data_IF_497535688033
#
_entry.id   IF_497535688033
#
_cell.length_a   1.000
_cell.length_b   1.000
_cell.length_c   1.000
_cell.angle_alpha   90.00
_cell.angle_beta   90.00
_cell.angle_gamma   90.00
#
_symmetry.space_group_name_H-M   'P 1'
#
loop_
_entity.id
_entity.type
_entity.pdbx_description
1 polymer ?
#
# COMPACT_ATOMS: atom_id res chain seq x y z
N UNK A 1 -4.28 6.47 -2.55
CA UNK A 1 -4.37 5.59 -4.28
C UNK A 1 -3.36 5.64 -4.36
N UNK A 2 -2.99 4.19 -4.69
CA UNK A 2 -1.72 3.63 -5.81
C UNK A 2 -2.14 3.80 -6.99
N UNK A 3 -0.86 4.80 -7.32
CA UNK A 3 -0.19 5.53 -9.10
C UNK A 3 -1.08 4.25 -9.71
N UNK A 4 -1.13 4.48 -11.35
CA UNK A 4 -1.78 4.24 -12.55
C UNK A 4 0.08 3.01 -12.76
N UNK A 5 -0.26 2.36 -13.43
CA UNK A 5 0.71 1.48 -14.63
C UNK A 5 1.94 2.47 -14.86
N UNK A 6 1.22 3.65 -15.86
CA UNK A 6 1.69 4.56 -17.14
C UNK A 6 2.81 5.43 -15.99
N UNK A 7 1.72 6.00 -15.00
CA UNK A 7 2.77 6.51 -13.49
C UNK A 7 3.40 6.05 -13.23
N UNK A 8 3.62 4.85 -12.53
CA UNK A 8 4.38 4.10 -12.11
C UNK A 8 5.91 4.19 -13.25
N UNK A 9 5.53 3.71 -14.41
CA UNK A 9 6.69 3.65 -15.02
C UNK A 9 7.49 5.31 -15.51
N UNK A 10 6.47 6.03 -15.86
CA UNK A 10 6.68 7.13 -15.70
C UNK A 10 7.99 7.89 -14.90
N UNK A 11 7.35 7.41 -13.65
CA UNK A 11 8.26 8.37 -12.13
C UNK A 11 9.10 7.67 -11.94
N UNK A 12 9.39 5.81 -12.25
CA UNK A 12 10.58 4.96 -12.01
C UNK A 12 11.91 5.85 -13.02
N UNK A 13 11.31 5.70 -14.49
CA UNK A 13 11.99 5.79 -15.85
C UNK A 13 12.95 7.87 -15.67
N UNK A 14 11.84 8.06 -14.53
CA UNK A 14 12.70 9.72 -14.36
C UNK A 14 14.03 9.59 -14.34
N UNK A 15 14.74 10.08 -14.84
CA UNK A 15 16.43 10.67 -14.64
C UNK A 15 16.87 11.75 -14.52
N UNK A 16 15.78 12.74 -14.34
CA UNK A 16 16.29 14.52 -14.45
C UNK A 16 16.28 14.91 -13.08
N UNK A 17 16.11 16.47 -13.14
CA UNK A 17 16.43 16.87 -11.72
C UNK A 17 15.29 16.63 -10.88
N UNK A 18 15.97 15.69 -9.67
CA UNK A 18 14.99 15.55 -8.82
C UNK A 18 13.76 16.68 -7.88
N UNK A 19 14.77 17.94 -8.18
CA UNK A 19 14.45 19.57 -7.34
C UNK A 19 13.08 19.62 -8.08
N UNK A 20 12.86 19.14 -9.47
CA UNK A 20 11.60 19.32 -10.79
C UNK A 20 10.14 18.70 -10.19
N UNK A 21 10.71 17.70 -9.29
CA UNK A 21 9.64 16.66 -8.70
C UNK A 21 8.69 17.25 -8.07
N UNK A 22 7.63 17.61 -7.88
CA UNK A 22 6.57 17.50 -6.47
C UNK A 22 6.76 16.94 -5.38
N UNK A 23 6.74 16.63 -4.35
CA UNK A 23 6.97 16.65 -2.91
C UNK A 23 6.36 15.15 -2.96
N UNK A 24 5.06 14.96 -3.28
CA UNK A 24 4.59 13.79 -3.57
C UNK A 24 5.21 12.78 -4.93
N UNK A 25 5.34 13.29 -6.02
CA UNK A 25 6.55 12.94 -6.54
C UNK A 25 7.22 11.93 -6.21
N UNK A 26 8.56 13.01 -5.40
CA UNK A 26 9.54 12.57 -5.17
C UNK A 26 9.39 11.15 -4.02
N UNK A 27 8.41 11.10 -3.23
CA UNK A 27 7.99 10.23 -2.03
C UNK A 27 7.99 9.28 -3.36
N UNK A 28 6.68 9.39 -4.14
CA UNK A 28 6.32 8.00 -5.07
C UNK A 28 7.68 7.48 -5.42
N UNK A 29 8.60 7.96 -6.03
CA UNK A 29 9.42 7.77 -6.74
C UNK A 29 10.80 6.91 -5.91
N UNK A 30 10.62 7.27 -4.45
CA UNK A 30 11.65 6.73 -3.43
C UNK A 30 10.97 5.35 -2.93
N UNK A 31 9.24 5.60 -2.95
CA UNK A 31 8.89 4.17 -2.60
C UNK A 31 8.82 3.41 -4.04
N UNK A 32 8.37 3.61 -5.01
CA UNK A 32 8.93 2.52 -6.53
C UNK A 32 10.16 2.25 -6.48
N UNK A 33 11.00 2.70 -5.75
CA UNK A 33 12.14 1.69 -5.65
C UNK A 33 12.02 0.71 -4.77
N UNK A 34 11.40 0.81 -3.98
CA UNK A 34 11.35 -0.79 -2.58
C UNK A 34 10.68 -1.95 -3.74
N UNK A 35 11.55 -2.62 -4.03
CA UNK A 35 10.43 -4.37 -4.58
C UNK A 35 9.47 -4.40 -4.24
N UNK A 36 8.20 -5.01 -4.58
CA UNK A 36 7.13 -4.99 -4.42
C UNK A 36 6.51 -3.98 -3.16
N UNK A 37 6.47 -2.72 -3.10
CA UNK A 37 6.43 -2.28 -2.42
C UNK A 37 4.55 -1.77 -1.37
N UNK A 38 4.09 -1.65 -2.98
CA UNK A 38 2.43 -1.48 -2.26
C UNK A 38 1.60 -2.89 -2.00
N UNK A 39 2.41 -4.32 -2.49
CA UNK A 39 2.08 -5.30 -1.72
C UNK A 39 2.56 -5.83 -0.39
N UNK A 40 3.91 -5.20 -0.34
CA UNK A 40 3.82 -5.51 1.21
C UNK A 40 3.13 -4.27 1.96
N UNK A 41 3.08 -3.27 1.54
CA UNK A 41 2.03 -2.37 2.40
C UNK A 41 0.62 -2.72 2.59
N UNK A 42 -0.01 -3.63 1.68
CA UNK A 42 -1.03 -4.28 1.43
C UNK A 42 -0.64 -5.93 2.70
N UNK A 43 0.26 -6.72 3.17
CA UNK A 43 0.29 -7.37 3.60
C UNK A 43 0.52 -7.11 4.77
N UNK A 44 0.99 -6.10 5.35
CA UNK A 44 1.31 -5.16 6.77
C UNK A 44 -0.08 -4.70 7.43
N UNK A 45 -0.76 -4.12 5.90
CA UNK A 45 -2.10 -3.87 6.61
C UNK A 45 -2.84 -4.90 6.80
N UNK A 46 -3.20 -6.21 6.32
CA UNK A 46 -3.29 -7.28 6.53
C UNK A 46 -3.06 -7.74 8.04
N UNK A 47 -1.93 -7.61 8.16
CA UNK A 47 -1.44 -8.84 9.24
C UNK A 47 -2.23 -7.66 10.67
N UNK A 48 -1.99 -5.90 10.53
CA UNK A 48 -2.16 -5.29 11.53
C UNK A 48 -4.00 -5.25 11.67
N UNK A 49 -4.45 -5.69 10.73
CA UNK A 49 -5.40 -5.74 11.39
C UNK A 49 -6.20 -7.46 11.30
N UNK A 50 -5.76 -8.28 11.22
CA UNK A 50 -5.69 -10.10 11.19
C UNK A 50 -6.76 -10.10 12.51
N UNK A 51 -5.85 -9.69 13.51
CA UNK A 51 -6.54 -10.39 15.25
C UNK A 51 -7.77 -9.31 15.70
N UNK A 52 -7.73 -8.13 14.65
CA UNK A 52 -9.67 -7.86 15.00
C UNK A 52 -10.47 -7.90 13.95
N UNK A 53 -10.16 -8.26 13.14
CA UNK A 53 -11.46 -8.49 12.38
C UNK A 53 -11.71 -10.30 12.02
N UNK A 54 -10.62 -10.95 12.82
CA UNK A 54 -11.13 -12.73 13.17
C UNK A 54 -11.87 -12.51 14.28
N UNK A 55 -11.55 -11.50 15.53
CA UNK A 55 -12.11 -11.99 16.86
C UNK A 55 -13.48 -11.00 16.47
N UNK A 56 -13.52 -9.98 15.48
CA UNK A 56 -14.79 -9.60 15.13
C UNK A 56 -16.07 -10.83 14.79
N UNK A 57 -15.17 -11.06 13.66
CA UNK A 57 -16.04 -12.36 12.80
C UNK A 57 -16.53 -13.42 13.67
N UNK A 58 -15.43 -14.04 14.96
CA UNK A 58 -15.76 -14.76 15.77
C UNK A 58 -17.26 -14.48 16.49
N UNK A 59 -17.54 -13.12 17.52
CA UNK A 59 -18.13 -13.13 18.30
C UNK A 59 -19.38 -12.80 17.46
N UNK A 60 -19.55 -12.67 16.00
CA UNK A 60 -20.53 -12.59 15.36
C UNK A 60 -21.36 -13.85 14.98
N UNK A 61 -20.26 -14.80 14.83
CA UNK A 61 -20.81 -16.16 14.58
C UNK A 61 -21.60 -16.93 15.88
N UNK A 62 -20.65 -16.40 16.76
CA UNK A 62 -21.07 -16.75 18.60
C UNK A 62 -22.65 -16.26 18.77
N UNK A 63 -23.08 -15.26 18.47
CA UNK A 63 -24.75 -14.84 18.52
C UNK A 63 -25.62 -15.74 17.72
N UNK A 64 -24.96 -16.13 16.84
CA UNK A 64 -25.88 -17.26 15.66
C UNK A 64 -25.89 -18.47 16.21
N UNK A 65 -25.13 -19.30 17.08
CA UNK A 65 -24.99 -20.07 17.81
C UNK A 65 -26.33 -20.43 18.85
N UNK A 66 -26.75 -21.22 18.68
CA UNK A 66 -28.11 -21.18 19.91
C UNK A 66 -28.22 -22.30 20.60
#
# INVERSE_FOLDING_TARGET
MAPTKEEEIKLKNYNGDLSKLGSAERFLKAVLDIPFAFKRVEAMLYRANFDSEVNYLRKSFQTLEV
#
